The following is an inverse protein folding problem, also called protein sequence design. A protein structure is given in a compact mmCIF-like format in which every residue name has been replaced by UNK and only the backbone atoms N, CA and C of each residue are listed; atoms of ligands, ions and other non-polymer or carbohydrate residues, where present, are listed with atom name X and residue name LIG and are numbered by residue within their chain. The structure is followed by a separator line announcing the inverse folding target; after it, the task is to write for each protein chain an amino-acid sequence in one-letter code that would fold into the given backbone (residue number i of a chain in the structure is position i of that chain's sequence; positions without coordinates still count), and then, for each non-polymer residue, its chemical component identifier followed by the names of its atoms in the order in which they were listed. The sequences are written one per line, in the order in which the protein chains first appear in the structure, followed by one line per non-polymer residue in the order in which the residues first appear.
data_IF_508415418749
#
_entry.id   IF_508415418749
#
_cell.length_a   1.000
_cell.length_b   1.000
_cell.length_c   1.000
_cell.angle_alpha   90.00
_cell.angle_beta   90.00
_cell.angle_gamma   90.00
#
_symmetry.space_group_name_H-M   'P 1'
#
loop_
_entity.id
_entity.type
_entity.pdbx_description
1 polymer ?
#
# COMPACT_ATOMS: atom_id res chain seq x y z
N UNK A 1 11.93 -19.07 39.04
CA UNK A 1 11.43 -17.70 38.87
C UNK A 1 10.55 -17.19 39.85
N UNK A 2 9.97 -17.75 40.75
CA UNK A 2 9.28 -17.10 41.59
C UNK A 2 9.77 -18.21 43.27
N UNK A 3 10.87 -17.99 43.88
CA UNK A 3 11.19 -18.51 45.62
C UNK A 3 10.22 -17.87 46.18
N UNK A 4 9.44 -18.52 46.65
CA UNK A 4 8.46 -18.30 48.18
C UNK A 4 9.23 -17.36 49.06
N UNK A 5 10.49 -17.47 49.28
CA UNK A 5 10.62 -16.78 50.44
C UNK A 5 12.03 -15.89 49.92
N UNK A 6 11.75 -14.39 50.33
CA UNK A 6 12.81 -13.12 50.08
C UNK A 6 12.53 -12.55 48.84
N UNK A 7 12.49 -11.75 48.57
CA UNK A 7 12.80 -10.31 47.53
C UNK A 7 11.72 -9.66 46.61
N UNK A 8 10.86 -8.95 47.15
CA UNK A 8 9.34 -8.56 46.45
C UNK A 8 10.29 -7.98 45.43
N UNK A 9 11.71 -7.12 45.48
CA UNK A 9 12.46 -6.12 44.54
C UNK A 9 12.73 -6.93 43.49
N UNK A 10 13.48 -8.17 43.20
CA UNK A 10 13.62 -8.83 41.87
C UNK A 10 12.69 -9.24 41.01
N UNK A 11 11.43 -9.48 41.97
CA UNK A 11 10.39 -10.39 40.95
C UNK A 11 9.81 -8.88 40.98
N UNK A 12 9.48 -8.25 41.38
CA UNK A 12 8.81 -6.61 40.59
C UNK A 12 9.87 -6.41 39.45
N UNK A 13 11.05 -6.01 39.44
CA UNK A 13 12.21 -5.90 38.40
C UNK A 13 11.87 -6.43 37.48
N UNK A 14 12.15 -7.93 37.45
CA UNK A 14 11.60 -9.32 36.17
C UNK A 14 10.31 -8.69 35.65
N UNK A 15 9.62 -8.57 36.28
CA UNK A 15 7.51 -8.34 36.28
C UNK A 15 8.04 -6.71 35.10
N UNK A 16 8.52 -5.84 35.61
CA UNK A 16 9.18 -4.82 34.68
C UNK A 16 9.46 -4.49 33.17
N UNK A 17 10.74 -5.34 33.63
CA UNK A 17 11.11 -5.92 31.98
C UNK A 17 10.13 -6.76 31.60
N UNK A 18 9.38 -7.89 31.71
CA UNK A 18 9.04 -8.80 31.10
C UNK A 18 7.74 -7.46 30.24
N UNK A 19 6.92 -7.08 31.63
CA UNK A 19 5.84 -6.00 30.80
C UNK A 19 6.08 -5.12 29.66
N UNK A 20 7.58 -4.27 29.90
CA UNK A 20 8.01 -3.19 29.18
C UNK A 20 8.13 -4.31 27.62
N UNK A 21 8.63 -5.35 27.40
CA UNK A 21 9.12 -5.70 26.45
C UNK A 21 8.07 -6.26 25.97
N UNK A 22 6.85 -6.73 26.69
CA UNK A 22 5.18 -7.29 26.21
C UNK A 22 4.72 -6.16 25.66
N UNK A 23 4.58 -5.03 25.85
CA UNK A 23 4.09 -3.89 25.74
C UNK A 23 4.80 -3.05 24.26
N UNK A 24 5.97 -3.30 23.92
CA UNK A 24 6.83 -3.13 22.95
C UNK A 24 6.46 -3.89 21.87
N UNK A 25 6.38 -5.37 22.38
CA UNK A 25 6.42 -6.16 21.16
C UNK A 25 4.70 -6.29 20.57
N UNK A 26 3.82 -5.72 21.63
CA UNK A 26 2.42 -5.63 21.28
C UNK A 26 2.18 -4.53 20.03
N UNK A 27 2.83 -3.31 20.85
CA UNK A 27 3.24 -2.41 20.12
C UNK A 27 3.28 -2.18 18.29
N UNK A 28 4.73 -3.22 18.37
CA UNK A 28 5.24 -3.69 17.03
C UNK A 28 4.00 -4.02 16.63
N UNK A 29 3.89 -5.09 16.68
CA UNK A 29 2.50 -6.16 15.98
C UNK A 29 1.19 -5.39 15.06
N UNK A 30 0.65 -3.79 16.40
CA UNK A 30 -0.01 -3.82 15.96
C UNK A 30 0.15 -3.10 14.47
N UNK A 31 0.85 -1.88 14.88
CA UNK A 31 1.43 -1.32 14.12
C UNK A 31 2.22 -1.81 12.69
N UNK A 32 2.74 -2.35 12.77
CA UNK A 32 2.76 -3.28 11.15
C UNK A 32 2.12 -3.83 10.77
N UNK A 33 0.96 -4.23 11.59
CA UNK A 33 -0.45 -5.19 11.19
C UNK A 33 -1.11 -4.08 10.50
N UNK A 34 -1.43 -2.64 10.81
CA UNK A 34 -2.28 -1.22 10.64
C UNK A 34 -1.18 -1.24 9.39
N UNK A 35 -0.19 -0.66 9.00
CA UNK A 35 0.60 -0.73 8.47
C UNK A 35 0.29 -1.58 7.08
N UNK A 36 0.38 -2.57 7.24
CA UNK A 36 0.23 -3.67 6.06
C UNK A 36 -1.36 -3.99 5.64
N UNK A 37 -2.33 -3.18 6.02
CA UNK A 37 -4.11 -3.38 5.84
C UNK A 37 -4.03 -1.84 5.30
N UNK A 38 -2.92 -1.06 5.49
CA UNK A 38 -3.60 0.95 4.95
C UNK A 38 -3.03 0.34 3.67
N UNK A 39 -1.57 -0.10 3.35
CA UNK A 39 -0.90 -0.48 2.15
C UNK A 39 -1.81 -1.39 1.37
N UNK A 40 -2.54 -2.80 1.46
CA UNK A 40 -3.16 -3.43 1.32
C UNK A 40 -4.59 -2.59 0.63
N UNK A 41 -4.83 -1.88 1.36
CA UNK A 41 -6.36 -1.21 1.08
C UNK A 41 -6.72 -0.55 0.02
N UNK A 42 -4.85 0.56 0.41
CA UNK A 42 -4.73 1.50 -0.70
C UNK A 42 -4.33 1.02 -2.56
N UNK A 43 -3.69 -0.15 -2.45
CA UNK A 43 -3.28 -1.04 -3.10
C UNK A 43 -4.69 -1.45 -3.68
N UNK A 44 -5.98 -2.00 -3.67
CA UNK A 44 -6.82 -2.70 -3.72
C UNK A 44 -7.65 -1.67 -4.38
N UNK A 45 -7.68 -0.04 -3.84
CA UNK A 45 -8.59 1.01 -4.28
C UNK A 45 -8.09 1.14 -5.56
N UNK A 46 -6.52 1.05 -6.11
CA UNK A 46 -6.46 1.39 -7.34
C UNK A 46 -6.07 0.49 -8.21
N UNK A 47 -6.49 -1.39 -8.02
CA UNK A 47 -6.52 -2.09 -8.60
C UNK A 47 -7.83 -2.01 -9.39
N UNK A 48 -9.21 -1.91 -8.99
CA UNK A 48 -10.36 -1.82 -9.69
C UNK A 48 -10.37 -0.85 -11.40
N UNK A 49 -9.32 0.18 -10.65
CA UNK A 49 -9.31 1.44 -12.17
C UNK A 49 -7.60 0.81 -12.80
N UNK A 50 -6.89 0.36 -12.42
CA UNK A 50 -5.54 -0.23 -13.07
C UNK A 50 -5.64 -1.45 -14.11
N UNK A 51 -4.93 -1.57 -14.56
CA UNK A 51 -4.77 -2.82 -15.59
C UNK A 51 -3.42 -3.36 -14.63
N UNK A 52 -3.07 -4.75 -15.11
CA UNK A 52 -2.28 -5.59 -14.80
C UNK A 52 -0.74 -4.80 -15.17
N UNK A 53 -1.02 -4.95 -16.91
CA UNK A 53 0.21 -4.02 -16.81
C UNK A 53 -0.38 -3.05 -18.18
N UNK A 54 0.53 -1.59 -18.34
CA UNK A 54 0.11 -0.61 -19.60
C UNK A 54 1.30 -0.65 -20.09
N UNK A 55 1.51 -0.43 -21.61
CA UNK A 55 2.11 0.23 -22.17
C UNK A 55 1.80 1.31 -22.69
N UNK A 56 3.08 2.01 -23.04
CA UNK A 56 3.33 3.53 -22.88
C UNK A 56 4.47 3.60 -24.09
N UNK A 57 4.82 4.89 -24.95
CA UNK A 57 5.63 5.25 -25.35
C UNK A 57 6.71 5.84 -23.93
N UNK A 58 7.76 5.92 -24.60
CA UNK A 58 8.98 6.49 -23.71
C UNK A 58 9.44 8.18 -23.85
N UNK A 59 8.68 8.66 -25.78
CA UNK A 59 8.92 9.72 -25.98
C UNK A 59 7.76 10.11 -26.77
N UNK A 60 7.32 10.85 -26.49
CA UNK A 60 5.78 11.60 -26.94
C UNK A 60 4.62 11.11 -25.91
N UNK A 61 3.29 11.26 -26.50
CA UNK A 61 1.78 10.87 -25.85
C UNK A 61 1.48 10.19 -26.80
N UNK A 62 1.51 9.71 -27.33
CA UNK A 62 0.76 8.85 -28.27
C UNK A 62 1.33 8.06 -29.34
N UNK A 63 0.78 7.32 -29.61
CA UNK A 63 1.83 5.82 -30.57
C UNK A 63 0.08 5.23 -31.45
N UNK A 64 0.69 4.46 -32.93
CA UNK A 64 0.03 4.03 -33.43
C UNK A 64 -0.06 2.66 -32.81
N UNK A 65 -1.10 2.04 -32.60
CA UNK A 65 -1.12 0.46 -32.44
C UNK A 65 -2.00 0.05 -33.37
N UNK A 66 -0.75 -0.01 -34.32
CA UNK A 66 -1.52 -1.10 -35.49
C UNK A 66 -1.65 -2.57 -35.08
N UNK A 67 -2.68 -3.68 -36.53
CA UNK A 67 -2.60 -4.66 -35.61
C UNK A 67 -1.41 -5.79 -35.46
N UNK A 68 -0.38 -5.33 -36.21
CA UNK A 68 0.84 -6.26 -36.02
C UNK A 68 1.05 -6.11 -34.28
N UNK A 69 1.72 -4.63 -33.51
CA UNK A 69 1.72 -4.57 -32.26
C UNK A 69 0.30 -5.24 -31.31
N UNK A 70 -0.38 -5.38 -31.82
CA UNK A 70 -1.67 -5.51 -30.93
C UNK A 70 -1.15 -7.33 -31.17
N UNK A 71 -1.11 -7.95 -32.19
CA UNK A 71 -1.14 -9.28 -32.12
C UNK A 71 0.24 -9.95 -31.51
N UNK A 72 1.47 -9.10 -31.74
CA UNK A 72 2.97 -8.92 -30.89
C UNK A 72 2.27 -9.30 -29.39
N UNK A 73 1.53 -8.73 -29.34
CA UNK A 73 1.67 -8.64 -27.48
C UNK A 73 0.42 -9.87 -27.09
N UNK A 74 -0.43 -10.07 -28.03
CA UNK A 74 -1.61 -11.04 -27.54
C UNK A 74 -0.60 -12.38 -27.62
N UNK A 75 0.29 -12.52 -28.19
CA UNK A 75 1.04 -13.80 -28.75
C UNK A 75 2.04 -14.34 -27.64
N UNK A 76 2.50 -12.98 -26.63
CA UNK A 76 3.14 -13.96 -25.19
C UNK A 76 1.59 -14.28 -24.46
N UNK A 77 2.40 -15.42 -24.22
CA UNK A 77 2.06 -16.47 -23.10
C UNK A 77 1.74 -15.97 -21.44
N UNK A 78 0.42 -16.12 -20.91
CA UNK A 78 0.06 -14.78 -19.98
C UNK A 78 -1.12 -13.32 -20.07
N UNK A 79 -0.96 -13.59 -21.42
CA UNK A 79 -1.90 -12.15 -21.68
C UNK A 79 -3.07 -12.80 -22.21
N UNK A 80 -3.96 -12.26 -21.45
CA UNK A 80 -5.34 -12.53 -21.18
C UNK A 80 -6.58 -11.91 -22.21
N UNK A 81 -6.39 -10.58 -21.62
CA UNK A 81 -7.43 -9.25 -22.55
C UNK A 81 -6.53 -8.19 -22.45
N UNK A 82 -6.49 -7.28 -23.93
CA UNK A 82 -6.03 -6.10 -24.30
C UNK A 82 -7.09 -5.01 -24.67
N UNK A 83 -7.10 -3.97 -24.02
CA UNK A 83 -7.66 -2.58 -24.13
C UNK A 83 -7.15 -1.75 -24.98
N UNK A 84 -7.29 -0.55 -25.81
CA UNK A 84 -6.76 0.32 -26.20
C UNK A 84 -7.43 1.64 -25.19
N UNK A 85 -6.60 2.35 -25.20
CA UNK A 85 -6.91 3.54 -24.64
C UNK A 85 -6.32 4.68 -25.17
N UNK A 86 -7.10 6.01 -25.56
CA UNK A 86 -6.72 7.06 -25.65
C UNK A 86 -6.76 8.51 -25.04
N UNK A 87 -6.18 8.97 -24.33
CA UNK A 87 -6.54 9.88 -22.85
C UNK A 87 -5.68 11.26 -23.34
N UNK A 88 -6.09 12.79 -22.75
CA UNK A 88 -5.73 13.59 -22.94
C UNK A 88 -6.88 14.50 -21.85
N UNK A 89 -6.06 15.93 -21.41
CA UNK A 89 -6.98 16.45 -20.58
C UNK A 89 -7.63 17.54 -21.40
N UNK A 90 -8.92 17.74 -21.12
CA UNK A 90 -10.20 18.45 -21.96
C UNK A 90 -10.93 19.49 -20.78
N UNK A 91 -11.32 20.36 -20.93
CA UNK A 91 -12.86 20.85 -20.48
C UNK A 91 -13.99 20.59 -21.21
N UNK A 92 -14.76 19.82 -19.12
CA UNK A 92 -15.54 19.41 -19.95
C UNK A 92 -16.75 21.07 -19.14
N UNK A 93 -17.87 21.21 -20.03
CA UNK A 93 -18.91 22.61 -19.58
C UNK A 93 -20.43 21.76 -19.62
N UNK A 94 -21.17 21.99 -18.32
CA UNK A 94 -22.32 22.13 -18.25
C UNK A 94 -22.96 23.45 -18.29
N UNK A 95 -23.60 24.02 -19.12
CA UNK A 95 -24.36 25.22 -19.07
C UNK A 95 -22.99 26.66 -18.85
N UNK A 96 -22.89 26.95 -17.32
CA UNK A 96 -22.09 27.92 -16.54
C UNK A 96 -21.37 27.52 -15.88
N UNK A 97 -21.40 26.07 -16.04
CA UNK A 97 -20.35 25.28 -14.63
C UNK A 97 -19.27 24.66 -16.21
N UNK A 98 -17.63 24.48 -15.57
CA UNK A 98 -16.93 23.78 -15.70
C UNK A 98 -16.01 22.94 -15.09
N UNK A 99 -15.12 21.93 -15.33
CA UNK A 99 -14.49 21.29 -14.62
C UNK A 99 -13.04 20.87 -16.34
N UNK A 100 -11.69 21.23 -15.64
CA UNK A 100 -10.79 20.28 -16.24
C UNK A 100 -10.64 19.09 -15.78
N UNK A 101 -10.61 18.06 -17.38
CA UNK A 101 -10.47 16.50 -16.48
C UNK A 101 -9.74 15.91 -17.60
N UNK A 102 -9.57 14.56 -17.17
CA UNK A 102 -8.39 13.98 -18.07
C UNK A 102 -9.90 12.87 -18.76
N UNK A 103 -9.71 13.12 -20.45
CA UNK A 103 -11.14 12.51 -20.94
C UNK A 103 -10.10 11.12 -21.19
N UNK A 104 -10.54 10.04 -20.99
CA UNK A 104 -10.16 8.13 -21.34
C UNK A 104 -11.20 7.98 -22.56
N UNK A 105 -10.66 7.83 -23.61
CA UNK A 105 -11.70 6.99 -24.58
C UNK A 105 -11.30 5.64 -24.70
N UNK A 106 -12.08 4.49 -24.20
CA UNK A 106 -12.37 3.37 -23.97
C UNK A 106 -12.25 2.34 -25.39
N UNK A 107 -11.79 0.97 -25.70
CA UNK A 107 -12.87 -0.25 -26.54
C UNK A 107 -13.60 -0.99 -25.39
N UNK A 108 -13.96 -1.18 -26.53
CA UNK A 108 -15.33 -2.51 -25.70
C UNK A 108 -14.62 -3.36 -24.61
N UNK A 109 -13.32 -3.58 -24.67
CA UNK A 109 -12.40 -4.84 -24.22
C UNK A 109 -12.04 -3.75 -22.35
N UNK A 110 -12.32 -2.74 -22.11
CA UNK A 110 -11.89 -2.14 -20.97
C UNK A 110 -12.26 -2.33 -20.02
N UNK A 111 -13.90 -2.65 -19.86
CA UNK A 111 -14.78 -3.25 -18.84
C UNK A 111 -14.41 -4.27 -18.11
N UNK A 112 -13.82 -5.48 -19.19
CA UNK A 112 -12.88 -6.89 -18.56
C UNK A 112 -11.55 -6.77 -18.26
N UNK A 113 -11.01 -5.59 -18.75
CA UNK A 113 -9.45 -5.10 -17.91
C UNK A 113 -9.72 -4.36 -16.58
N UNK A 114 -10.38 -2.79 -16.65
CA UNK A 114 -10.78 -2.17 -15.39
C UNK A 114 -12.18 -2.75 -15.10
N UNK A 115 -12.27 -3.15 -13.56
CA UNK A 115 -13.52 -3.33 -13.38
C UNK A 115 -14.53 -2.22 -13.12
N UNK A 116 -14.33 -1.18 -13.68
CA UNK A 116 -15.10 0.12 -14.17
C UNK A 116 -16.69 -0.12 -13.46
N UNK A 117 -17.05 -0.70 -14.16
CA UNK A 117 -18.85 -1.28 -14.14
C UNK A 117 -19.02 -1.66 -12.83
N UNK A 118 -18.24 -2.37 -12.03
CA UNK A 118 -18.67 -2.53 -10.04
C UNK A 118 -18.50 -1.21 -9.61
N UNK A 119 -18.09 -0.06 -9.94
CA UNK A 119 -18.32 1.06 -9.32
C UNK A 119 -19.12 2.24 -9.49
N UNK A 120 -19.71 1.97 -10.92
CA UNK A 120 -21.08 2.54 -11.62
C UNK A 120 -22.04 2.95 -10.19
N UNK A 121 -22.11 3.84 -9.26
CA UNK A 121 -23.10 3.98 -8.54
C UNK A 121 -24.50 4.09 -8.69
N UNK A 122 -24.73 5.53 -10.09
CA UNK A 122 -25.98 6.46 -10.25
C UNK A 122 -25.76 5.70 -12.04
N UNK A 123 -27.26 5.40 -12.50
CA UNK A 123 -27.61 5.31 -14.27
C UNK A 123 -26.52 3.83 -14.74
N UNK A 124 -25.62 3.52 -15.53
CA UNK A 124 -25.30 2.65 -16.35
C UNK A 124 -23.77 3.12 -17.16
N UNK A 125 -23.17 1.71 -16.98
CA UNK A 125 -22.09 1.80 -17.79
C UNK A 125 -22.04 2.68 -19.35
N UNK A 126 -23.02 2.13 -20.19
CA UNK A 126 -23.06 2.98 -21.41
C UNK A 126 -22.35 2.96 -22.59
N UNK A 127 -21.02 2.84 -22.13
CA UNK A 127 -19.85 3.35 -23.09
C UNK A 127 -19.81 2.64 -24.80
N UNK A 128 -20.42 1.41 -24.50
CA UNK A 128 -20.55 0.50 -25.68
C UNK A 128 -21.25 0.52 -26.92
N UNK A 129 -22.18 1.94 -26.74
CA UNK A 129 -23.45 2.20 -27.85
C UNK A 129 -22.54 2.55 -29.00
N UNK A 130 -22.66 1.61 -29.98
CA UNK A 130 -22.26 2.46 -31.20
C UNK A 130 -23.26 3.54 -31.82
N UNK A 131 -22.16 4.74 -32.57
CA UNK A 131 -22.98 5.85 -32.79
C UNK A 131 -23.82 6.75 -31.39
N UNK A 132 -23.45 6.77 -30.44
CA UNK A 132 -23.98 7.39 -29.17
C UNK A 132 -22.57 8.20 -28.91
N UNK A 133 -22.60 9.40 -28.25
CA UNK A 133 -21.34 10.26 -27.48
C UNK A 133 -21.45 9.99 -26.26
N UNK A 134 -21.74 9.00 -25.74
CA UNK A 134 -21.87 8.74 -24.19
C UNK A 134 -20.52 8.85 -23.38
N UNK A 135 -21.26 9.91 -22.17
CA UNK A 135 -19.97 9.81 -21.62
C UNK A 135 -20.17 9.35 -19.49
N UNK A 136 -19.40 8.42 -19.31
CA UNK A 136 -19.33 8.01 -17.48
C UNK A 136 -18.64 9.15 -16.54
N UNK A 137 -19.00 10.11 -16.06
CA UNK A 137 -18.47 10.48 -15.13
C UNK A 137 -18.04 10.30 -13.93
N UNK A 138 -17.08 10.40 -13.22
CA UNK A 138 -16.49 10.24 -11.80
C UNK A 138 -17.79 11.52 -10.77
N UNK A 139 -17.69 11.32 -9.78
CA UNK A 139 -19.23 11.32 -8.98
C UNK A 139 -18.14 12.99 -8.24
N UNK A 140 -17.16 13.54 -8.09
CA UNK A 140 -16.51 14.93 -7.70
C UNK A 140 -16.98 15.78 -9.11
N UNK A 141 -16.92 15.02 -10.43
CA UNK A 141 -16.80 15.87 -11.53
C UNK A 141 -18.57 16.52 -11.79
N UNK A 142 -19.17 14.90 -12.08
CA UNK A 142 -20.69 15.48 -11.83
C UNK A 142 -21.06 16.81 -10.79
N UNK A 143 -20.77 16.39 -9.35
CA UNK A 143 -21.10 17.55 -8.71
C UNK A 143 -20.77 18.43 -8.77
N UNK A 144 -19.30 18.76 -9.36
CA UNK A 144 -18.66 20.17 -9.52
C UNK A 144 -19.74 21.09 -11.17
N UNK A 145 -19.79 20.07 -11.94
CA UNK A 145 -20.85 20.61 -12.94
C UNK A 145 -22.51 20.68 -12.95
N UNK A 146 -22.96 19.94 -11.46
CA UNK A 146 -24.06 20.07 -11.56
C UNK A 146 -25.38 18.63 -12.20
N UNK A 147 -24.52 18.14 -12.34
CA UNK A 147 -24.73 17.03 -13.82
C UNK A 147 -25.68 15.82 -13.07
N UNK A 148 -26.86 15.82 -13.08
CA UNK A 148 -28.34 14.96 -12.79
C UNK A 148 -28.51 14.03 -13.38
N UNK A 149 -28.35 12.65 -13.91
CA UNK A 149 -28.73 11.63 -14.87
C UNK A 149 -29.94 11.66 -15.09
N UNK A 150 -31.02 11.75 -13.90
CA UNK A 150 -31.93 11.80 -13.67
C UNK A 150 -32.74 12.33 -14.28
N UNK A 151 -32.40 13.55 -14.87
CA UNK A 151 -33.54 14.97 -15.19
C UNK A 151 -33.16 14.67 -16.59
N UNK A 152 -33.66 15.04 -17.40
CA UNK A 152 -33.89 14.92 -18.94
C UNK A 152 -32.79 15.99 -19.55
N UNK A 153 -31.60 15.12 -19.99
CA UNK A 153 -30.08 16.00 -19.88
C UNK A 153 -29.78 16.83 -20.81
N UNK A 154 -29.11 17.83 -20.32
CA UNK A 154 -28.36 18.69 -21.20
C UNK A 154 -26.88 18.17 -21.30
N UNK A 155 -26.79 18.20 -22.95
CA UNK A 155 -25.95 17.68 -23.87
C UNK A 155 -24.59 17.86 -23.31
N UNK A 156 -23.84 17.53 -22.41
CA UNK A 156 -22.20 18.08 -22.17
C UNK A 156 -21.52 18.30 -23.45
N UNK A 157 -20.97 19.54 -22.94
CA UNK A 157 -20.07 20.35 -23.85
C UNK A 157 -18.29 19.37 -23.42
N UNK A 158 -17.56 19.06 -24.62
CA UNK A 158 -16.15 18.51 -24.15
C UNK A 158 -15.34 19.48 -24.92
N UNK A 159 -14.35 20.29 -24.96
CA UNK A 159 -13.58 21.23 -25.55
C UNK A 159 -12.23 20.54 -24.89
N UNK A 160 -11.48 20.32 -26.38
CA UNK A 160 -9.84 19.85 -26.30
C UNK A 160 -9.14 20.69 -27.33
N UNK A 161 -8.02 21.64 -27.22
CA UNK A 161 -7.42 22.44 -27.99
C UNK A 161 -6.60 21.42 -29.06
N UNK A 162 -7.20 22.30 -30.42
CA UNK A 162 -6.42 21.58 -31.40
C UNK A 162 -4.77 21.91 -31.67
N UNK A 163 -4.17 20.97 -31.74
CA UNK A 163 -2.54 20.57 -31.96
C UNK A 163 -2.02 21.49 -33.00
N UNK A 164 -1.10 22.76 -32.78
CA UNK A 164 -0.50 23.11 -33.88
C UNK A 164 -1.08 24.41 -34.07
N UNK A 165 -2.50 24.55 -34.38
CA UNK A 165 -2.87 26.38 -34.49
C UNK A 165 -2.92 27.24 -33.30
N UNK A 166 -1.88 28.21 -32.77
CA UNK A 166 -1.56 29.14 -31.84
C UNK A 166 -1.93 29.96 -32.96
N UNK A 167 -3.19 31.22 -32.70
CA UNK A 167 -3.03 32.07 -33.46
C UNK A 167 -4.08 32.33 -34.60
N UNK A 168 -5.26 31.71 -34.27
CA UNK A 168 -6.46 32.28 -35.04
C UNK A 168 -7.17 32.83 -34.66
N UNK A 169 -7.50 34.37 -34.96
CA UNK A 169 -8.53 35.46 -34.49
C UNK A 169 -9.59 34.91 -34.22
N UNK A 170 -10.03 33.21 -34.34
CA UNK A 170 -11.70 33.13 -33.73
C UNK A 170 -10.80 31.95 -32.50
N UNK A 171 -11.43 32.67 -31.40
CA UNK A 171 -11.07 31.33 -30.48
C UNK A 171 -11.53 30.05 -30.80
N UNK A 172 -12.93 30.30 -31.22
CA UNK A 172 -13.90 28.74 -31.46
C UNK A 172 -12.91 27.56 -32.56
N UNK A 173 -12.22 28.49 -33.48
CA UNK A 173 -10.89 27.27 -34.09
C UNK A 173 -9.99 26.82 -33.46
N UNK A 174 -9.78 27.04 -32.32
CA UNK A 174 -8.40 27.13 -31.68
C UNK A 174 -8.52 25.49 -30.61
N UNK A 175 -10.02 25.10 -30.56
CA UNK A 175 -11.09 23.89 -29.95
C UNK A 175 -11.57 22.74 -30.73
N UNK A 176 -11.65 21.50 -30.51
CA UNK A 176 -12.41 20.93 -31.21
C UNK A 176 -13.40 20.31 -30.20
N UNK A 177 -14.71 20.65 -30.54
CA UNK A 177 -15.53 20.17 -29.41
C UNK A 177 -16.56 19.28 -29.76
N UNK A 178 -16.92 18.45 -28.88
CA UNK A 178 -17.67 17.29 -29.13
C UNK A 178 -19.04 17.16 -27.98
N UNK A 179 -20.40 16.88 -28.35
CA UNK A 179 -22.03 17.05 -27.03
C UNK A 179 -21.90 15.46 -27.05
N UNK A 180 -21.55 15.22 -25.56
CA UNK A 180 -21.78 13.96 -25.10
C UNK A 180 -23.50 13.83 -23.95
N UNK A 181 -23.58 12.77 -23.95
CA UNK A 181 -24.17 12.67 -22.70
C UNK A 181 -24.38 11.95 -21.69
N UNK A 182 -24.37 12.42 -20.14
CA UNK A 182 -24.11 11.72 -19.45
C UNK A 182 -24.77 10.07 -18.85
N UNK A 183 -24.34 8.94 -19.44
CA UNK A 183 -24.74 8.14 -19.10
C UNK A 183 -24.96 7.31 -17.64
N UNK A 184 -23.59 7.46 -16.93
CA UNK A 184 -23.75 7.35 -15.54
C UNK A 184 -22.85 8.14 -14.97
N UNK A 185 -22.54 7.84 -13.48
CA UNK A 185 -21.75 8.62 -12.60
C UNK A 185 -20.91 6.99 -11.71
N UNK A 186 -19.58 6.98 -11.36
CA UNK A 186 -18.99 6.48 -10.85
C UNK A 186 -18.05 7.09 -9.85
N UNK A 187 -17.91 6.07 -8.46
CA UNK A 187 -17.21 6.43 -7.42
C UNK A 187 -16.24 5.53 -7.30
N UNK A 188 -14.87 5.77 -7.02
CA UNK A 188 -13.40 4.96 -6.82
C UNK A 188 -12.99 5.58 -5.08
N UNK A 189 -12.32 6.96 -5.56
CA UNK A 189 -12.25 8.08 -4.22
C UNK A 189 -12.07 8.72 -4.78
N UNK A 190 -11.67 9.99 -4.26
CA UNK A 190 -12.03 11.77 -4.74
C UNK A 190 -10.59 12.04 -5.86
N UNK A 191 -9.59 11.74 -5.67
CA UNK A 191 -8.68 11.91 -6.80
C UNK A 191 -9.53 11.55 -8.07
N UNK A 192 -9.82 9.83 -7.95
CA UNK A 192 -10.60 9.26 -9.46
C UNK A 192 -11.70 10.46 -9.87
N UNK A 193 -12.26 10.55 -9.50
CA UNK A 193 -13.59 11.03 -9.30
C UNK A 193 -13.29 12.95 -9.96
N UNK A 194 -12.52 13.01 -9.04
CA UNK A 194 -12.40 14.54 -9.93
C UNK A 194 -11.46 15.02 -11.37
N UNK A 195 -10.98 13.52 -11.31
CA UNK A 195 -10.00 13.95 -12.05
C UNK A 195 -10.38 13.07 -13.59
N UNK A 196 -11.62 12.08 -13.75
CA UNK A 196 -11.30 11.19 -14.84
C UNK A 196 -12.90 11.36 -15.51
N UNK A 197 -13.36 11.32 -16.65
CA UNK A 197 -14.12 11.09 -17.42
C UNK A 197 -14.16 9.98 -18.48
N UNK A 198 -14.52 8.88 -18.70
CA UNK A 198 -15.14 7.92 -19.75
C UNK A 198 -15.63 8.06 -21.09
N UNK A 199 -15.29 8.10 -21.87
CA UNK A 199 -16.16 8.31 -23.32
C UNK A 199 -15.72 6.96 -24.08
N UNK A 200 -16.62 6.58 -24.95
CA UNK A 200 -15.58 5.65 -26.41
C UNK A 200 -14.76 6.24 -26.89
N UNK A 201 -13.42 5.30 -27.33
CA UNK A 201 -12.27 5.47 -27.84
C UNK A 201 -12.40 6.08 -29.72
N UNK A 202 -13.84 6.23 -30.07
CA UNK A 202 -13.92 6.53 -31.19
C UNK A 202 -14.51 8.10 -31.04
N UNK A 203 -15.18 8.40 -29.99
CA UNK A 203 -15.07 9.93 -29.74
C UNK A 203 -14.09 10.47 -29.49
N UNK A 204 -13.18 10.03 -28.58
CA UNK A 204 -12.18 10.27 -27.80
C UNK A 204 -11.04 10.58 -29.32
N UNK A 205 -10.96 10.07 -30.32
CA UNK A 205 -10.28 10.06 -31.44
C UNK A 205 -10.98 11.65 -32.59
N UNK A 206 -12.14 11.30 -32.31
CA UNK A 206 -12.51 12.98 -33.28
C UNK A 206 -12.09 13.86 -32.23
N UNK A 207 -12.59 14.16 -30.97
CA UNK A 207 -12.24 15.16 -30.01
C UNK A 207 -10.41 15.45 -30.23
N UNK A 208 -9.66 14.39 -29.77
CA UNK A 208 -8.22 14.68 -29.75
C UNK A 208 -7.58 14.71 -30.90
N UNK A 209 -7.99 14.94 -32.48
CA UNK A 209 -7.96 14.52 -33.93
C UNK A 209 -6.78 13.35 -33.87
N UNK A 210 -6.62 12.59 -33.71
CA UNK A 210 -5.45 11.38 -33.46
C UNK A 210 -6.25 9.67 -33.80
N UNK A 211 -6.85 9.97 -35.27
CA UNK A 211 -7.53 8.77 -35.71
C UNK A 211 -7.57 7.29 -35.48
N UNK A 212 -5.89 7.08 -35.28
CA UNK A 212 -5.13 5.75 -35.58
C UNK A 212 -3.74 5.71 -34.43
N UNK A 213 -4.54 6.61 -33.30
CA UNK A 213 -3.39 6.57 -32.57
C UNK A 213 -3.83 6.44 -31.07
N UNK A 214 -3.24 5.96 -30.20
CA UNK A 214 -3.69 5.67 -28.66
C UNK A 214 -2.50 6.00 -27.96
N UNK A 215 -3.03 6.56 -26.10
CA UNK A 215 -2.18 6.84 -25.70
C UNK A 215 -1.26 5.50 -24.88
N UNK A 216 -2.05 4.31 -24.27
CA UNK A 216 -1.58 3.27 -23.93
C UNK A 216 -2.54 2.23 -24.48
N UNK A 217 -1.65 0.99 -24.25
CA UNK A 217 -2.60 -0.38 -24.00
C UNK A 217 -2.44 -0.74 -22.84
N UNK A 218 -3.42 -1.68 -22.85
CA UNK A 218 -4.08 -1.73 -21.21
C UNK A 218 -3.94 -3.57 -21.58
N UNK A 219 -3.55 -4.73 -20.25
CA UNK A 219 -3.20 -5.59 -20.59
C UNK A 219 -3.54 -6.54 -18.94
N UNK A 220 -4.68 -7.02 -19.15
CA UNK A 220 -5.10 -8.33 -17.86
C UNK A 220 -4.08 -9.27 -18.83
N UNK A 221 -3.63 -10.22 -17.14
CA UNK A 221 -2.69 -10.87 -17.22
C UNK A 221 -3.63 -11.81 -16.45
N UNK A 222 -3.03 -14.05 -16.85
CA UNK A 222 -3.34 -14.12 -16.16
C UNK A 222 -2.83 -14.49 -14.47
N UNK A 223 -3.75 -14.63 -13.18
CA UNK A 223 -2.91 -15.08 -12.66
C UNK A 223 -2.08 -15.29 -11.96
N UNK A 224 -1.02 -14.35 -11.35
CA UNK A 224 0.62 -14.64 -10.74
C UNK A 224 1.51 -14.84 -12.20
N UNK A 225 1.30 -14.25 -13.60
CA UNK A 225 2.43 -14.20 -14.72
C UNK A 225 2.54 -12.68 -15.11
N UNK A 226 1.90 -11.43 -14.05
CA UNK A 226 2.22 -10.46 -14.20
C UNK A 226 3.67 -9.77 -14.77
N UNK A 227 4.57 -10.62 -13.81
CA UNK A 227 6.04 -9.99 -13.53
C UNK A 227 6.23 -10.82 -15.04
N UNK A 228 6.36 -12.17 -15.81
CA UNK A 228 6.95 -12.50 -16.74
C UNK A 228 6.61 -12.06 -17.99
N UNK A 229 5.25 -11.25 -17.67
CA UNK A 229 4.34 -11.25 -19.04
C UNK A 229 5.25 -9.66 -18.91
N UNK A 230 5.39 -8.63 -18.31
CA UNK A 230 6.04 -7.69 -18.30
C UNK A 230 7.55 -7.27 -18.67
N UNK A 231 8.41 -8.44 -18.34
CA UNK A 231 9.54 -8.63 -18.57
C UNK A 231 9.78 -9.21 -20.15
N UNK A 232 9.25 -10.12 -20.67
CA UNK A 232 8.76 -10.35 -22.27
C UNK A 232 8.22 -9.46 -22.93
N UNK A 233 7.36 -8.23 -22.43
CA UNK A 233 6.51 -7.30 -22.83
C UNK A 233 7.89 -6.25 -23.12
N UNK A 234 8.64 -6.16 -22.37
CA UNK A 234 9.62 -4.99 -21.92
C UNK A 234 10.67 -5.78 -23.37
N UNK A 235 11.03 -6.47 -23.52
CA UNK A 235 11.79 -7.62 -24.07
C UNK A 235 11.52 -7.29 -25.44
N UNK A 236 10.46 -7.43 -26.11
CA UNK A 236 10.06 -7.58 -27.64
C UNK A 236 9.79 -5.83 -27.87
N UNK A 237 9.24 -5.44 -27.01
CA UNK A 237 9.05 -4.08 -27.21
C UNK A 237 9.80 -3.10 -27.73
N UNK A 238 11.34 -3.54 -27.16
CA UNK A 238 12.72 -2.46 -26.63
C UNK A 238 12.08 -1.47 -25.95
N UNK A 239 13.44 -0.19 -25.92
CA UNK A 239 13.51 1.05 -25.53
C UNK A 239 12.27 2.02 -26.08
N UNK A 240 11.76 1.84 -27.23
CA UNK A 240 10.63 2.86 -27.50
C UNK A 240 9.48 2.61 -26.46
N UNK A 241 9.22 1.54 -26.18
CA UNK A 241 8.09 1.94 -25.33
C UNK A 241 8.32 1.15 -23.52
N UNK A 242 7.43 1.66 -22.75
CA UNK A 242 7.46 1.60 -21.29
C UNK A 242 6.80 0.68 -21.06
N UNK A 243 7.10 -0.86 -20.50
CA UNK A 243 5.62 -1.53 -20.00
C UNK A 243 5.45 -1.16 -18.61
N UNK A 244 4.45 -0.68 -17.50
CA UNK A 244 4.78 -0.67 -16.13
C UNK A 244 3.76 -1.44 -15.49
N UNK A 245 3.70 -1.73 -14.24
CA UNK A 245 3.06 -2.79 -13.70
C UNK A 245 2.31 -1.84 -12.70
N UNK A 246 0.77 -2.10 -12.01
CA UNK A 246 -0.07 -1.76 -11.38
C UNK A 246 0.97 -0.82 -9.89
N UNK A 247 2.11 -1.48 -9.22
CA UNK A 247 3.07 -0.32 -8.20
C UNK A 247 3.73 0.35 -9.02
N UNK A 248 4.33 0.48 -10.08
CA UNK A 248 4.78 1.85 -11.28
C UNK A 248 4.15 2.37 -11.70
N UNK A 249 3.03 1.94 -11.86
CA UNK A 249 2.49 3.31 -12.44
C UNK A 249 1.82 4.68 -11.05
N UNK A 250 1.33 4.06 -10.05
CA UNK A 250 1.80 4.64 -8.82
C UNK A 250 2.74 4.45 -8.10
N UNK A 251 4.25 4.84 -8.86
CA UNK A 251 5.14 4.56 -8.20
C UNK A 251 5.42 5.66 -6.86
N UNK A 252 5.36 7.25 -6.80
CA UNK A 252 5.38 7.63 -6.02
C UNK A 252 4.65 7.47 -4.88
N UNK A 253 3.42 7.17 -5.09
CA UNK A 253 2.38 6.51 -3.16
C UNK A 253 3.05 5.46 -3.13
N UNK A 254 3.28 4.40 -3.42
CA UNK A 254 4.19 3.07 -3.17
C UNK A 254 5.03 3.60 -2.43
N UNK A 255 6.24 4.20 -2.99
CA UNK A 255 7.57 4.63 -2.35
C UNK A 255 7.55 5.56 -1.02
N UNK A 256 6.13 6.20 -1.12
CA UNK A 256 5.78 6.80 0.13
C UNK A 256 5.33 5.82 1.09
N UNK A 257 4.44 4.91 1.24
CA UNK A 257 4.34 3.87 1.92
C UNK A 257 5.12 3.35 2.07
N UNK A 258 5.92 2.85 1.55
CA UNK A 258 7.22 2.13 1.72
C UNK A 258 8.65 2.37 2.76
N UNK A 259 8.13 4.18 2.44
CA UNK A 259 9.50 5.00 3.27
C UNK A 259 8.89 5.18 4.69
N UNK A 260 7.25 5.48 4.56
CA UNK A 260 6.68 5.73 6.01
C UNK A 260 6.64 4.05 6.58
N UNK A 261 6.88 3.01 6.64
CA UNK A 261 6.20 1.58 7.18
C UNK A 261 8.02 1.73 7.09
N UNK A 262 8.99 1.89 6.66
CA UNK A 262 10.57 2.25 7.55
C UNK A 262 10.86 2.69 8.01
N UNK A 263 10.31 4.37 8.08
CA UNK A 263 10.48 5.41 9.21
C UNK A 263 9.67 4.64 10.35
N UNK A 264 8.51 4.12 10.42
CA UNK A 264 7.72 3.37 11.54
C UNK A 264 8.95 2.33 11.85
N UNK A 265 9.03 1.38 11.41
CA UNK A 265 10.17 0.25 11.89
C UNK A 265 11.10 0.98 12.72
N UNK A 266 12.00 1.57 11.91
CA UNK A 266 12.99 2.40 12.91
C UNK A 266 12.74 3.13 14.06
N UNK A 267 11.71 3.63 14.21
CA UNK A 267 10.94 4.33 15.28
C UNK A 267 10.78 3.05 16.75
N UNK A 268 10.03 2.00 16.03
CA UNK A 268 9.67 1.02 17.05
C UNK A 268 11.06 0.00 17.27
N UNK A 269 11.95 0.48 16.26
CA UNK A 269 13.25 -0.63 16.90
C UNK A 269 14.38 0.14 18.16
N UNK A 270 14.05 1.51 17.57
CA UNK A 270 14.79 2.81 18.82
C UNK A 270 13.79 2.36 20.42
N UNK A 271 12.70 2.41 20.05
CA UNK A 271 11.87 2.06 21.12
C UNK A 271 12.26 0.43 22.12
N UNK A 272 12.64 -0.33 21.07
CA UNK A 272 13.03 -1.64 21.58
C UNK A 272 14.27 -1.23 21.81
N UNK A 273 14.97 -0.88 21.62
CA UNK A 273 16.26 -0.37 22.10
C UNK A 273 16.32 0.08 23.29
N UNK A 274 15.46 1.07 23.47
CA UNK A 274 15.14 1.88 25.07
C UNK A 274 14.84 0.83 25.98
N UNK A 275 13.63 -0.20 25.88
CA UNK A 275 13.14 -1.34 26.79
C UNK A 275 14.52 -2.22 26.75
N UNK A 276 15.54 -2.47 25.93
CA UNK A 276 16.82 -3.26 26.36
C UNK A 276 17.31 -2.62 27.28
N UNK A 277 17.58 -1.14 27.70
CA UNK A 277 18.30 -1.30 28.62
C UNK A 277 17.65 -1.30 30.35
N UNK A 278 16.56 -1.76 30.41
CA UNK A 278 15.76 -2.43 31.13
C UNK A 278 15.90 -3.90 31.77
N UNK A 279 16.39 -4.91 30.67
CA UNK A 279 17.00 -6.11 30.85
C UNK A 279 18.29 -5.92 31.51
N UNK A 280 19.03 -5.02 30.71
CA UNK A 280 20.35 -4.77 31.25
C UNK A 280 20.31 -4.28 33.10
N UNK A 281 19.15 -3.42 33.33
CA UNK A 281 19.12 -3.17 34.64
C UNK A 281 18.39 -4.44 35.86
N UNK A 282 17.83 -5.20 35.28
CA UNK A 282 16.96 -5.94 36.02
C UNK A 282 18.18 -7.42 35.91
N UNK A 283 18.98 -7.61 35.04
CA UNK A 283 20.32 -8.47 35.06
C UNK A 283 21.05 -8.36 36.03
N UNK A 284 21.39 -6.69 35.87
CA UNK A 284 22.57 -6.49 36.73
C UNK A 284 22.10 -6.85 38.03
N UNK A 285 20.82 -6.02 38.86
CA UNK A 285 20.07 -6.21 40.09
C UNK A 285 20.41 -7.42 40.48
N UNK A 286 19.94 -8.34 39.64
CA UNK A 286 19.92 -10.02 40.05
C UNK A 286 21.19 -10.42 40.43
N UNK A 287 22.30 -10.00 39.08
CA UNK A 287 23.92 -10.73 39.43
C UNK A 287 24.19 -9.98 40.90
N UNK A 288 23.85 -8.51 41.47
CA UNK A 288 24.19 -8.41 42.70
C UNK A 288 23.51 -9.10 43.81
N UNK A 289 22.26 -9.47 43.86
CA UNK A 289 21.09 -9.88 44.54
C UNK A 289 21.68 -10.91 45.01
N UNK A 290 22.15 -12.03 43.91
CA UNK A 290 23.18 -13.38 43.76
C UNK A 290 24.10 -13.66 44.13
N UNK A 291 24.94 -12.50 44.78
CA UNK A 291 26.37 -12.47 44.62
C UNK A 291 26.60 -13.66 45.78
N UNK A 292 26.17 -13.81 46.74
CA UNK A 292 26.56 -14.74 47.93
C UNK A 292 26.15 -15.98 47.39
N UNK A 293 25.13 -16.34 47.00
CA UNK A 293 25.12 -17.69 45.90
C UNK A 293 25.81 -17.98 45.18
N UNK A 294 26.08 -16.77 43.73
CA UNK A 294 27.85 -17.10 42.93
C UNK A 294 28.62 -17.49 43.51
N UNK A 295 28.78 -16.36 44.62
CA UNK A 295 30.24 -16.90 45.58
C UNK A 295 30.37 -18.66 46.14
N UNK A 296 29.02 -19.17 46.44
CA UNK A 296 29.12 -20.47 47.31
C UNK A 296 28.81 -21.56 45.87
N UNK A 297 28.47 -21.03 45.07
CA UNK A 297 28.31 -22.32 43.63
C UNK A 297 30.03 -22.21 43.03
N UNK A 298 30.69 -20.80 43.29
CA UNK A 298 31.89 -20.84 42.88
C UNK A 298 32.85 -21.85 43.81
N UNK A 299 32.77 -21.62 45.03
CA UNK A 299 33.57 -22.07 46.11
C UNK A 299 33.31 -23.63 46.51
N UNK A 300 31.74 -24.65 45.52
CA UNK A 300 31.80 -25.53 45.35
C UNK A 300 32.20 -25.97 44.04
N UNK A 301 33.35 -25.57 43.44
CA UNK A 301 33.46 -25.63 41.78
C UNK A 301 33.07 -25.57 40.55
N UNK A 302 31.91 -24.72 40.78
CA UNK A 302 31.17 -24.30 39.51
C UNK A 302 31.82 -23.64 38.73
N UNK A 303 31.98 -23.76 37.50
CA UNK A 303 33.01 -22.89 36.42
C UNK A 303 32.14 -21.30 35.72
N UNK A 304 33.27 -20.55 35.75
CA UNK A 304 32.27 -19.33 35.49
C UNK A 304 31.60 -19.23 34.10
N UNK A 305 31.84 -20.25 33.39
CA UNK A 305 31.25 -20.90 31.97
C UNK A 305 29.71 -21.15 32.78
N UNK A 306 29.43 -21.75 33.88
CA UNK A 306 28.56 -22.45 33.81
C UNK A 306 27.35 -21.11 34.64
N UNK A 307 27.95 -20.19 35.25
CA UNK A 307 27.45 -19.05 35.78
C UNK A 307 27.15 -18.25 35.02
N UNK A 308 27.38 -17.87 34.33
CA UNK A 308 27.40 -16.95 33.21
C UNK A 308 26.33 -17.63 32.49
N UNK A 309 26.54 -18.55 32.05
CA UNK A 309 25.41 -19.66 31.51
C UNK A 309 23.77 -19.57 31.97
N UNK A 310 24.07 -19.93 33.59
CA UNK A 310 22.83 -19.37 34.14
C UNK A 310 21.91 -17.98 33.73
N UNK A 311 22.64 -16.99 34.05
CA UNK A 311 22.23 -15.51 33.98
C UNK A 311 21.77 -15.15 32.37
N UNK A 312 22.76 -15.75 31.37
CA UNK A 312 21.98 -15.82 30.06
C UNK A 312 20.78 -16.56 29.75
N UNK A 313 20.37 -17.75 29.88
CA UNK A 313 19.36 -18.48 30.31
C UNK A 313 18.47 -17.47 31.13
N UNK A 314 18.81 -17.13 31.96
CA UNK A 314 17.69 -15.85 32.65
C UNK A 314 17.26 -14.92 31.90
N UNK A 315 17.78 -13.91 30.80
CA UNK A 315 17.73 -13.19 30.12
C UNK A 315 16.85 -13.26 28.91
N UNK A 316 17.24 -14.68 28.43
CA UNK A 316 16.68 -15.05 27.25
C UNK A 316 15.21 -15.53 27.55
N UNK A 317 14.81 -16.37 28.93
CA UNK A 317 13.75 -16.41 29.31
C UNK A 317 12.92 -15.37 29.62
N UNK A 318 12.79 -14.36 30.18
CA UNK A 318 12.54 -12.81 30.75
C UNK A 318 12.08 -12.13 29.44
N UNK A 319 13.21 -11.98 28.19
CA UNK A 319 12.96 -11.78 26.85
C UNK A 319 12.08 -12.29 26.07
N UNK A 320 11.80 -13.94 25.81
CA UNK A 320 11.30 -14.91 25.50
C UNK A 320 9.59 -14.81 26.22
N UNK A 321 9.28 -14.99 27.49
CA UNK A 321 8.45 -14.84 27.71
C UNK A 321 7.64 -13.25 27.69
N UNK A 322 8.73 -12.29 27.58
CA UNK A 322 7.54 -11.15 27.15
C UNK A 322 7.38 -10.91 26.11
N UNK A 323 8.20 -11.45 25.08
CA UNK A 323 7.97 -11.54 23.58
C UNK A 323 6.61 -12.44 23.23
N UNK A 324 6.32 -13.40 23.76
CA UNK A 324 5.50 -14.51 23.56
C UNK A 324 4.44 -13.68 24.13
N UNK A 325 4.00 -12.74 25.38
CA UNK A 325 3.07 -12.29 26.11
C UNK A 325 2.53 -10.62 24.99
N UNK A 326 3.59 -10.07 24.54
CA UNK A 326 3.15 -9.03 23.82
C UNK A 326 2.46 -9.36 22.17
N UNK A 327 3.32 -10.81 21.87
CA UNK A 327 2.36 -11.09 20.19
C UNK A 327 1.08 -11.34 20.73
N UNK A 328 0.43 -12.13 21.90
CA UNK A 328 -0.73 -12.58 22.63
C UNK A 328 -1.64 -11.45 22.68
N UNK A 329 -0.80 -10.06 23.28
CA UNK A 329 -1.68 -9.28 23.57
C UNK A 329 -1.94 -8.53 21.93
N UNK A 330 -0.56 -8.04 21.14
CA UNK A 330 -0.76 -7.75 19.94
C UNK A 330 -1.97 -8.12 19.07
N UNK A 331 -1.97 -9.69 18.98
CA UNK A 331 -2.98 -10.08 17.87
C UNK A 331 -4.18 -10.22 18.99
N UNK A 332 -4.43 -10.34 20.23
CA UNK A 332 -5.48 -10.15 20.35
C UNK A 332 -6.28 -8.55 20.31
N UNK A 333 -5.65 -7.92 20.31
CA UNK A 333 -5.76 -6.17 19.68
C UNK A 333 -6.33 -5.87 18.09
N UNK A 334 -5.49 -6.68 17.64
CA UNK A 334 -5.87 -6.65 15.97
C UNK A 334 -6.86 -7.56 15.29
N UNK A 335 -7.26 -8.68 16.43
CA UNK A 335 -8.15 -9.37 16.30
C UNK A 335 -9.64 -8.35 16.70
N UNK A 336 -9.22 -8.16 17.98
CA UNK A 336 -10.88 -7.16 18.13
C UNK A 336 -10.80 -5.86 17.18
N UNK A 337 -10.00 -5.43 16.95
CA UNK A 337 -9.95 -4.06 15.50
C UNK A 337 -10.84 -4.71 14.23
N UNK A 338 -10.39 -5.71 14.02
CA UNK A 338 -10.82 -6.62 12.65
C UNK A 338 -12.46 -7.06 13.03
N UNK A 339 -12.65 -7.39 14.15
CA UNK A 339 -14.35 -7.67 14.68
C UNK A 339 -15.42 -6.80 14.87
N UNK A 340 -14.91 -5.61 15.47
CA UNK A 340 -15.33 -4.58 16.34
C UNK A 340 -15.45 -3.31 15.75
N UNK A 341 -14.61 -3.21 14.57
CA UNK A 341 -14.01 -1.89 14.32
C UNK A 341 -13.91 -0.63 15.06
N UNK A 342 -13.42 -0.95 16.28
CA UNK A 342 -12.89 0.07 17.21
C UNK A 342 -12.71 1.35 16.74
N UNK A 343 -11.47 1.21 15.83
CA UNK A 343 -10.91 2.65 15.24
C UNK A 343 -11.23 2.96 14.04
N UNK A 344 -12.29 4.13 13.96
CA UNK A 344 -12.51 4.47 12.42
C UNK A 344 -11.85 5.86 12.06
N UNK A 345 -12.07 5.99 10.77
CA UNK A 345 -11.58 7.23 9.94
C UNK A 345 -12.15 8.19 10.22
N UNK A 346 -13.62 7.91 10.23
CA UNK A 346 -14.36 8.85 9.98
C UNK A 346 -15.79 8.89 8.94
N UNK A 347 -16.88 9.14 8.75
CA UNK A 347 -17.87 9.10 8.47
C UNK A 347 -17.43 9.41 6.84
N UNK A 348 -16.45 10.40 6.44
CA UNK A 348 -16.46 10.86 5.16
C UNK A 348 -15.09 9.97 4.32
N UNK A 349 -15.03 9.22 4.94
CA UNK A 349 -13.98 8.21 4.09
C UNK A 349 -14.33 6.97 3.76
N UNK A 350 -14.29 6.69 2.47
CA UNK A 350 -14.08 5.70 1.68
C UNK A 350 -14.47 4.10 2.34
N UNK A 351 -13.34 4.21 3.25
CA UNK A 351 -12.73 2.95 4.50
C UNK A 351 -13.40 3.37 5.50
N UNK A 352 -14.65 3.14 6.43
CA UNK A 352 -15.01 3.38 7.55
C UNK A 352 -14.10 3.39 9.21
N UNK A 353 -13.65 2.18 8.60
CA UNK A 353 -12.46 1.85 9.70
C UNK A 353 -11.37 1.46 9.21
N UNK A 354 -10.33 1.40 10.38
CA UNK A 354 -9.05 1.51 10.31
C UNK A 354 -8.74 -0.27 9.58
N UNK A 355 -8.10 -0.46 8.70
CA UNK A 355 -7.98 -1.54 8.07
C UNK A 355 -6.80 -2.43 8.61
N UNK A 356 -6.92 -3.59 9.15
CA UNK A 356 -5.47 -4.53 9.86
C UNK A 356 -5.50 -5.42 8.77
N UNK A 357 -4.08 -5.43 8.73
CA UNK A 357 -3.94 -6.98 7.57
C UNK A 357 -2.34 -7.38 8.52
N UNK A 358 -2.85 -8.92 9.16
CA UNK A 358 -1.82 -9.47 9.50
C UNK A 358 -1.13 -10.61 8.79
N UNK A 359 0.00 -10.89 8.65
CA UNK A 359 1.08 -11.23 8.14
C UNK A 359 1.90 -12.06 8.78
N UNK A 360 2.12 -13.40 8.57
CA UNK A 360 2.80 -14.46 9.68
C UNK A 360 4.32 -14.18 9.37
N UNK A 361 4.75 -13.23 8.19
CA UNK A 361 6.45 -13.12 8.08
C UNK A 361 6.77 -11.95 9.23
N UNK A 362 5.58 -10.97 9.70
CA UNK A 362 6.33 -10.05 10.16
C UNK A 362 5.90 -10.19 11.69
N UNK A 363 5.36 -11.87 12.35
CA UNK A 363 5.41 -12.30 13.85
C UNK A 363 7.44 -13.11 13.77
N UNK A 364 7.45 -13.49 12.93
CA UNK A 364 8.31 -14.08 12.75
C UNK A 364 10.06 -13.15 12.82
N UNK A 365 9.81 -12.20 12.08
CA UNK A 365 10.99 -11.04 12.16
C UNK A 365 10.90 -9.99 13.14
N UNK A 366 9.61 -9.90 13.89
CA UNK A 366 9.34 -9.35 14.98
C UNK A 366 9.89 -10.11 16.55
N UNK A 367 9.72 -11.28 16.08
CA UNK A 367 10.04 -12.29 17.20
C UNK A 367 11.68 -12.20 17.00
N UNK A 368 12.36 -13.10 16.36
CA UNK A 368 13.84 -12.69 15.78
C UNK A 368 14.36 -11.52 16.05
N UNK A 369 13.90 -10.21 16.08
CA UNK A 369 14.54 -8.92 16.14
C UNK A 369 14.79 -9.12 18.14
N UNK A 370 13.47 -9.36 18.57
CA UNK A 370 13.22 -9.37 20.20
C UNK A 370 14.18 -9.91 21.12
N UNK A 371 14.24 -11.17 20.13
CA UNK A 371 14.98 -12.34 20.50
C UNK A 371 16.81 -12.22 21.19
N UNK A 372 17.13 -11.55 18.99
CA UNK A 372 18.16 -11.05 19.03
C UNK A 372 18.67 -10.01 19.88
N UNK A 373 17.89 -8.87 20.25
CA UNK A 373 18.38 -7.80 21.16
C UNK A 373 18.37 -8.24 22.25
N UNK A 374 17.23 -9.49 22.84
CA UNK A 374 17.63 -9.67 24.03
C UNK A 374 18.64 -10.21 24.39
N UNK A 375 19.53 -10.99 23.29
CA UNK A 375 20.29 -11.96 23.25
C UNK A 375 21.50 -11.02 23.96
N UNK A 376 21.90 -10.02 23.15
CA UNK A 376 23.22 -8.82 23.22
C UNK A 376 22.71 -8.08 24.00
N UNK A 377 21.49 -7.92 25.06
CA UNK A 377 21.59 -7.27 25.96
C UNK A 377 22.16 -7.84 27.30
N UNK A 378 21.59 -9.44 27.44
CA UNK A 378 21.95 -10.03 28.56
C UNK A 378 23.11 -10.46 28.48
N UNK A 379 24.46 -10.08 27.02
CA UNK A 379 25.96 -10.63 27.28
C UNK A 379 26.56 -9.30 27.77
N UNK A 380 26.14 -8.02 27.86
CA UNK A 380 27.11 -6.87 28.98
C UNK A 380 27.06 -7.35 30.18
N UNK A 381 25.57 -7.30 30.74
CA UNK A 381 26.14 -7.25 32.35
C UNK A 381 26.81 -8.75 33.15
N UNK A 382 26.12 -9.77 32.11
CA UNK A 382 26.60 -11.14 32.50
C UNK A 382 27.79 -11.49 32.50
N UNK A 383 29.34 -10.67 31.15
CA UNK A 383 30.22 -10.38 30.68
C UNK A 383 31.20 -9.74 31.93
N UNK A 384 30.27 -8.63 32.33
CA UNK A 384 31.00 -7.70 33.06
C UNK A 384 30.71 -8.32 34.53
N UNK A 385 29.73 -7.87 34.90
CA UNK A 385 29.62 -8.54 36.72
C UNK A 385 29.76 -9.74 36.97
N UNK A 386 29.77 -11.05 36.49
CA UNK A 386 30.30 -12.33 36.71
C UNK A 386 31.62 -12.00 36.89
N UNK A 387 32.93 -11.21 35.88
CA UNK A 387 34.39 -11.21 36.26
C UNK A 387 34.66 -10.79 37.48
N UNK A 388 33.92 -9.05 37.83
CA UNK A 388 34.33 -8.21 38.66
C UNK A 388 34.19 -9.31 40.08
N UNK A 389 32.90 -10.22 40.35
CA UNK A 389 32.74 -10.55 41.67
C UNK A 389 33.40 -12.06 42.30
N UNK A 390 34.59 -12.59 41.37
CA UNK A 390 35.16 -13.62 41.41
C UNK A 390 36.71 -12.89 41.83
N UNK A 391 37.00 -11.78 41.32
CA UNK A 391 38.10 -10.81 41.41
C UNK A 391 38.41 -9.96 43.13
N UNK A 392 37.29 -10.21 43.61
CA UNK A 392 37.35 -9.59 45.08
C UNK A 392 36.82 -10.58 45.72
#
# INVERSE_FOLDING_TARGET
MVSKKSNNAINIISWISITAIAITTAALIIILSAMNGLTGTVANLYNVFEPDLKVTVVKGKYFEANDKLVSEIKAIDGVKIISKTLSDKALLKNIDKQALVTIVGVDGNFSKVAQIESSVEDGVYGLNELNKSNILLGRGIANQLQVNIREFVNELSIFSPVKGKSGSLNPDDNFNQIYCTPTGIFSLNDEFDYQFAFVNIETAKKLFDEPNKVSAIQILCEKGKSDDVQMALQEKLGDKFEVKNRYQLNDVLFKTLETEKLATFIILAFILIIATFNIIGALTMLIIEKRRDIKTLYSMGASIQLIRNIFMREGFLITGVGAIIGLIIGLFVCWLQMQFHLVKFGDEFIIPYYPIEIQVKDFVWIFGLIMSIGFFAALYPVRVFTKMDLVH
#
